data_IF_129278012882
#
_entry.id   IF_129278012882
#
_cell.length_a   1.000
_cell.length_b   1.000
_cell.length_c   1.000
_cell.angle_alpha   90.00
_cell.angle_beta   90.00
_cell.angle_gamma   90.00
#
_symmetry.space_group_name_H-M   'P 1'
#
loop_
_entity.id
_entity.type
_entity.pdbx_description
1 polymer ?
2 non-polymer ?
3 non-polymer ?
4 water ?
#
# COMPACT_ATOMS: atom_id res chain seq x y z
N UNK A 2 1.02 27.93 -17.98
CA UNK A 2 -0.01 27.24 -17.15
C UNK A 2 0.65 26.17 -16.27
N UNK A 3 0.39 26.25 -14.97
CA UNK A 3 1.04 25.40 -14.00
C UNK A 3 0.00 24.45 -13.41
N UNK A 4 0.36 23.16 -13.41
CA UNK A 4 -0.51 22.11 -12.88
C UNK A 4 0.05 21.62 -11.56
N UNK A 5 -0.78 21.58 -10.52
CA UNK A 5 -0.36 21.00 -9.27
C UNK A 5 -0.96 19.60 -9.09
N UNK A 6 -0.09 18.64 -8.86
CA UNK A 6 -0.52 17.26 -8.69
C UNK A 6 -0.29 16.91 -7.23
N UNK A 7 -1.38 16.68 -6.53
CA UNK A 7 -1.41 16.39 -5.12
C UNK A 7 -1.79 14.93 -4.91
N UNK A 8 -0.95 14.17 -4.20
CA UNK A 8 -1.22 12.74 -4.06
C UNK A 8 -0.94 12.32 -2.63
N UNK A 9 -1.48 11.15 -2.32
CA UNK A 9 -1.06 10.38 -1.16
C UNK A 9 -0.79 8.94 -1.58
N UNK A 10 0.06 8.26 -0.84
CA UNK A 10 0.44 6.90 -1.15
C UNK A 10 0.77 6.15 0.12
N UNK A 11 0.44 4.87 0.17
CA UNK A 11 0.87 3.99 1.27
C UNK A 11 2.02 3.10 0.79
N UNK A 12 1.86 2.41 -0.35
CA UNK A 12 2.85 1.48 -0.87
C UNK A 12 3.61 1.99 -2.08
N UNK A 13 3.45 3.28 -2.40
CA UNK A 13 4.26 3.88 -3.45
C UNK A 13 3.69 3.85 -4.86
N UNK A 14 2.58 3.13 -5.10
CA UNK A 14 2.12 2.89 -6.47
C UNK A 14 1.54 4.18 -7.05
N UNK A 15 0.77 4.93 -6.26
CA UNK A 15 0.20 6.18 -6.73
C UNK A 15 1.31 7.20 -6.97
N UNK A 16 2.38 7.17 -6.17
CA UNK A 16 3.55 8.04 -6.35
C UNK A 16 4.25 7.71 -7.67
N UNK A 17 4.43 6.41 -7.95
CA UNK A 17 5.06 6.02 -9.21
C UNK A 17 4.26 6.53 -10.39
N UNK A 18 2.95 6.38 -10.34
CA UNK A 18 2.07 6.86 -11.37
C UNK A 18 2.19 8.38 -11.48
N UNK A 19 2.19 9.11 -10.35
CA UNK A 19 2.29 10.56 -10.36
C UNK A 19 3.52 11.00 -11.17
N UNK A 20 4.63 10.31 -10.94
CA UNK A 20 5.88 10.68 -11.60
C UNK A 20 5.78 10.43 -13.10
N UNK A 21 5.12 9.35 -13.53
CA UNK A 21 4.93 9.08 -14.96
C UNK A 21 4.04 10.17 -15.56
N UNK A 22 2.98 10.55 -14.85
CA UNK A 22 2.09 11.60 -15.32
C UNK A 22 2.90 12.87 -15.52
N UNK A 23 3.71 13.25 -14.54
CA UNK A 23 4.56 14.44 -14.63
C UNK A 23 5.45 14.35 -15.87
N UNK A 24 6.08 13.20 -16.09
CA UNK A 24 7.02 13.03 -17.21
C UNK A 24 6.28 13.20 -18.53
N UNK A 25 5.09 12.59 -18.59
CA UNK A 25 4.28 12.55 -19.80
C UNK A 25 3.79 13.95 -20.17
N UNK A 26 3.57 14.83 -19.20
CA UNK A 26 3.20 16.20 -19.48
C UNK A 26 4.41 16.96 -20.01
N UNK A 27 5.58 16.77 -19.39
CA UNK A 27 6.85 17.29 -19.90
C UNK A 27 7.34 18.51 -19.12
N UNK A 28 8.66 18.68 -19.08
CA UNK A 28 9.24 19.89 -18.55
C UNK A 28 8.86 20.03 -17.08
N UNK A 29 8.47 21.25 -16.71
CA UNK A 29 8.08 21.54 -15.34
C UNK A 29 6.63 22.01 -15.30
N UNK A 30 5.77 21.53 -16.20
CA UNK A 30 4.37 21.86 -16.23
C UNK A 30 3.69 21.35 -14.96
N UNK A 31 3.98 20.09 -14.58
CA UNK A 31 3.38 19.52 -13.39
C UNK A 31 4.34 19.61 -12.21
N UNK A 32 3.90 20.16 -11.05
CA UNK A 32 4.67 20.02 -9.84
C UNK A 32 3.92 19.07 -8.88
N UNK A 33 4.72 18.14 -8.34
CA UNK A 33 4.24 17.07 -7.47
C UNK A 33 4.21 17.59 -6.04
N UNK A 34 3.17 17.21 -5.31
CA UNK A 34 2.99 17.47 -3.90
C UNK A 34 2.48 16.21 -3.20
N UNK A 35 3.33 15.62 -2.35
CA UNK A 35 2.99 14.48 -1.54
C UNK A 35 2.38 15.02 -0.26
N UNK A 36 1.11 14.71 0.01
CA UNK A 36 0.42 15.24 1.17
C UNK A 36 0.89 14.61 2.46
N UNK A 37 1.85 13.69 2.46
CA UNK A 37 2.52 13.36 3.72
C UNK A 37 3.40 14.51 4.21
N UNK A 38 3.76 15.44 3.32
CA UNK A 38 4.68 16.55 3.63
C UNK A 38 4.12 17.92 3.20
N UNK A 39 3.30 17.99 2.17
CA UNK A 39 2.89 19.27 1.60
C UNK A 39 1.75 19.86 2.40
N UNK A 40 1.70 21.19 2.46
CA UNK A 40 0.58 21.88 3.09
C UNK A 40 -0.64 21.84 2.18
N UNK A 41 -1.78 21.46 2.75
CA UNK A 41 -2.99 21.28 1.96
C UNK A 41 -3.42 22.59 1.31
N UNK A 42 -3.14 23.74 1.95
CA UNK A 42 -3.56 24.99 1.34
C UNK A 42 -2.80 25.35 0.07
N UNK A 43 -1.73 24.60 -0.27
CA UNK A 43 -1.12 24.76 -1.58
C UNK A 43 -2.04 24.34 -2.72
N UNK A 44 -3.14 23.62 -2.45
CA UNK A 44 -4.13 23.39 -3.51
C UNK A 44 -4.62 24.72 -4.09
N UNK A 45 -4.63 25.79 -3.26
CA UNK A 45 -5.11 27.09 -3.71
C UNK A 45 -4.18 27.72 -4.74
N UNK A 46 -2.91 27.27 -4.82
CA UNK A 46 -1.89 27.92 -5.62
C UNK A 46 -1.97 27.61 -7.11
N UNK A 47 -2.95 26.78 -7.53
CA UNK A 47 -3.05 26.35 -8.91
C UNK A 47 -4.48 26.55 -9.41
N UNK A 48 -4.62 26.86 -10.70
CA UNK A 48 -5.92 26.87 -11.37
C UNK A 48 -6.22 25.54 -12.06
N UNK A 49 -5.22 24.69 -12.14
CA UNK A 49 -5.29 23.38 -12.77
C UNK A 49 -4.71 22.38 -11.76
N UNK A 50 -5.49 21.38 -11.38
CA UNK A 50 -5.12 20.44 -10.35
C UNK A 50 -5.30 19.01 -10.87
N UNK A 51 -4.43 18.12 -10.35
CA UNK A 51 -4.58 16.69 -10.52
C UNK A 51 -4.50 16.07 -9.14
N UNK A 52 -5.54 15.30 -8.81
CA UNK A 52 -5.71 14.73 -7.48
C UNK A 52 -5.47 13.23 -7.56
N UNK A 53 -4.44 12.71 -6.88
CA UNK A 53 -4.18 11.29 -6.89
C UNK A 53 -4.43 10.64 -5.56
N UNK A 54 -5.19 9.53 -5.53
CA UNK A 54 -5.44 8.87 -4.28
C UNK A 54 -5.78 7.42 -4.51
N UNK A 55 -5.12 6.48 -3.86
CA UNK A 55 -5.56 5.07 -3.83
C UNK A 55 -6.63 4.85 -2.79
N UNK A 56 -7.42 3.80 -2.96
CA UNK A 56 -8.40 3.39 -1.96
C UNK A 56 -7.83 2.27 -1.11
N UNK A 57 -8.01 2.40 0.20
CA UNK A 57 -7.46 1.44 1.15
C UNK A 57 -8.59 0.94 2.05
N UNK A 58 -8.34 -0.21 2.65
CA UNK A 58 -9.14 -0.79 3.72
C UNK A 58 -10.65 -0.80 3.33
N UNK A 59 -10.94 -1.28 2.12
CA UNK A 59 -12.31 -1.54 1.69
C UNK A 59 -13.13 -0.25 1.70
N UNK A 60 -12.69 0.76 0.92
CA UNK A 60 -13.48 1.95 0.70
C UNK A 60 -13.02 3.24 1.35
N UNK A 61 -11.85 3.21 1.98
CA UNK A 61 -11.37 4.40 2.70
C UNK A 61 -10.33 5.18 1.87
N UNK A 62 -10.25 6.48 2.13
CA UNK A 62 -9.17 7.30 1.60
C UNK A 62 -7.84 6.80 2.18
N UNK A 63 -6.82 6.86 1.33
CA UNK A 63 -5.44 6.80 1.82
C UNK A 63 -5.26 7.76 2.99
N UNK A 64 -4.45 7.33 3.97
CA UNK A 64 -4.40 7.99 5.26
C UNK A 64 -4.04 9.46 5.20
N UNK A 65 -3.13 9.90 4.34
CA UNK A 65 -2.80 11.33 4.25
C UNK A 65 -4.01 12.12 3.75
N UNK A 66 -4.68 11.65 2.70
CA UNK A 66 -5.89 12.32 2.26
C UNK A 66 -7.00 12.23 3.32
N UNK A 67 -7.15 11.12 4.03
CA UNK A 67 -8.20 10.96 5.03
C UNK A 67 -8.01 12.03 6.10
N UNK A 68 -6.77 12.25 6.51
CA UNK A 68 -6.50 13.16 7.62
C UNK A 68 -6.74 14.60 7.23
N UNK A 69 -6.71 14.93 5.94
CA UNK A 69 -6.82 16.30 5.46
C UNK A 69 -8.18 16.55 4.84
N UNK A 70 -9.04 15.54 4.75
CA UNK A 70 -10.30 15.70 4.04
C UNK A 70 -11.14 16.86 4.61
N UNK A 71 -11.19 16.97 5.95
CA UNK A 71 -12.02 17.99 6.59
C UNK A 71 -11.58 19.40 6.21
N UNK A 72 -10.33 19.58 5.77
CA UNK A 72 -9.78 20.87 5.43
C UNK A 72 -10.26 21.34 4.07
N UNK A 73 -10.74 20.42 3.23
CA UNK A 73 -11.25 20.81 1.93
C UNK A 73 -12.42 21.79 2.05
N UNK A 74 -13.18 21.71 3.15
CA UNK A 74 -14.32 22.60 3.35
C UNK A 74 -13.91 24.06 3.46
N UNK A 75 -12.64 24.31 3.78
CA UNK A 75 -12.11 25.64 3.99
C UNK A 75 -11.57 26.25 2.71
N UNK A 76 -11.50 25.47 1.63
CA UNK A 76 -10.90 25.95 0.40
C UNK A 76 -11.99 26.21 -0.61
N UNK A 77 -11.72 27.16 -1.50
CA UNK A 77 -12.59 27.52 -2.59
C UNK A 77 -11.97 27.03 -3.88
N UNK A 78 -12.61 26.07 -4.56
CA UNK A 78 -12.04 25.54 -5.79
C UNK A 78 -12.72 26.14 -7.03
N UNK A 79 -13.56 27.18 -6.80
CA UNK A 79 -14.22 27.86 -7.91
C UNK A 79 -13.19 28.38 -8.90
N UNK A 80 -13.51 28.20 -10.18
CA UNK A 80 -12.61 28.66 -11.23
C UNK A 80 -11.46 27.69 -11.55
N UNK A 81 -11.33 26.61 -10.77
CA UNK A 81 -10.31 25.61 -11.08
C UNK A 81 -10.88 24.43 -11.87
N UNK A 82 -9.99 23.88 -12.68
CA UNK A 82 -10.22 22.65 -13.41
C UNK A 82 -9.44 21.57 -12.68
N UNK A 83 -10.12 20.46 -12.39
CA UNK A 83 -9.57 19.42 -11.51
C UNK A 83 -9.75 18.06 -12.19
N UNK A 84 -8.64 17.34 -12.25
CA UNK A 84 -8.61 15.97 -12.73
C UNK A 84 -8.24 15.05 -11.56
N UNK A 85 -8.56 13.78 -11.73
CA UNK A 85 -8.41 12.77 -10.70
C UNK A 85 -7.77 11.49 -11.23
N UNK A 86 -6.92 10.88 -10.43
CA UNK A 86 -6.49 9.53 -10.78
C UNK A 86 -6.32 8.71 -9.51
N UNK A 87 -6.52 7.40 -9.68
CA UNK A 87 -6.34 6.48 -8.56
C UNK A 87 -5.71 5.18 -8.97
N UNK A 88 -5.00 4.55 -8.06
CA UNK A 88 -4.65 3.14 -8.18
C UNK A 88 -5.56 2.36 -7.25
N UNK A 89 -5.84 1.08 -7.58
CA UNK A 89 -6.80 0.29 -6.86
C UNK A 89 -6.67 -1.19 -7.30
N UNK A 90 -7.49 -2.05 -6.71
CA UNK A 90 -7.44 -3.49 -6.90
C UNK A 90 -8.87 -4.00 -7.16
N UNK A 91 -9.22 -4.13 -8.46
CA UNK A 91 -10.57 -4.48 -8.85
C UNK A 91 -10.95 -5.93 -8.52
N UNK A 92 -9.93 -6.80 -8.38
CA UNK A 92 -10.13 -8.22 -8.09
C UNK A 92 -10.41 -8.39 -6.60
N UNK A 93 -9.56 -7.80 -5.75
CA UNK A 93 -9.69 -7.91 -4.31
C UNK A 93 -10.84 -7.11 -3.70
N UNK A 94 -11.18 -5.95 -4.31
CA UNK A 94 -12.08 -4.97 -3.74
C UNK A 94 -13.06 -4.50 -4.79
N UNK A 95 -13.75 -5.46 -5.39
CA UNK A 95 -14.70 -5.19 -6.45
C UNK A 95 -15.92 -4.40 -5.98
N UNK A 96 -16.20 -4.35 -4.69
CA UNK A 96 -17.33 -3.61 -4.16
C UNK A 96 -17.01 -2.15 -3.83
N UNK A 97 -15.69 -1.82 -3.84
CA UNK A 97 -15.20 -0.50 -3.39
C UNK A 97 -14.13 0.00 -4.34
N UNK A 98 -14.20 -0.35 -5.62
CA UNK A 98 -13.13 -0.10 -6.52
C UNK A 98 -13.03 1.39 -6.81
N UNK A 99 -11.89 2.01 -6.44
CA UNK A 99 -11.62 3.41 -6.71
C UNK A 99 -12.57 4.35 -5.98
N UNK A 100 -13.14 3.90 -4.86
CA UNK A 100 -13.99 4.78 -4.08
C UNK A 100 -13.31 6.11 -3.77
N UNK A 101 -12.03 6.09 -3.43
CA UNK A 101 -11.39 7.29 -2.88
C UNK A 101 -11.43 8.49 -3.82
N UNK A 102 -11.17 8.30 -5.12
CA UNK A 102 -11.25 9.45 -6.01
C UNK A 102 -12.68 9.92 -6.15
N UNK A 103 -13.65 9.01 -6.07
CA UNK A 103 -15.03 9.44 -6.09
C UNK A 103 -15.40 10.32 -4.90
N UNK A 104 -14.89 9.93 -3.71
CA UNK A 104 -15.15 10.67 -2.48
C UNK A 104 -14.55 12.07 -2.61
N UNK A 105 -13.29 12.12 -3.06
CA UNK A 105 -12.59 13.39 -3.19
C UNK A 105 -13.25 14.27 -4.24
N UNK A 106 -13.68 13.70 -5.37
CA UNK A 106 -14.25 14.52 -6.43
C UNK A 106 -15.60 15.10 -5.97
N UNK A 107 -16.40 14.31 -5.26
CA UNK A 107 -17.67 14.82 -4.78
C UNK A 107 -17.47 16.06 -3.92
N UNK A 108 -16.51 16.03 -3.00
CA UNK A 108 -16.27 17.14 -2.11
C UNK A 108 -15.68 18.32 -2.90
N UNK A 109 -14.65 18.10 -3.72
CA UNK A 109 -14.02 19.21 -4.42
C UNK A 109 -15.00 19.87 -5.40
N UNK A 110 -15.90 19.10 -6.03
CA UNK A 110 -16.93 19.68 -6.87
C UNK A 110 -17.93 20.48 -6.05
N UNK A 111 -18.30 20.00 -4.87
CA UNK A 111 -19.17 20.75 -3.97
C UNK A 111 -18.55 22.08 -3.57
N UNK A 112 -17.21 22.12 -3.48
CA UNK A 112 -16.44 23.33 -3.17
C UNK A 112 -16.07 24.15 -4.40
N UNK A 113 -16.64 23.84 -5.56
CA UNK A 113 -16.59 24.73 -6.72
C UNK A 113 -15.73 24.22 -7.86
N UNK A 114 -14.94 23.15 -7.63
CA UNK A 114 -14.08 22.66 -8.68
C UNK A 114 -14.87 22.06 -9.84
N UNK A 115 -14.33 22.19 -11.03
CA UNK A 115 -14.93 21.62 -12.22
C UNK A 115 -14.08 20.43 -12.70
N UNK A 116 -14.68 19.23 -12.70
CA UNK A 116 -13.95 18.04 -13.10
C UNK A 116 -13.75 17.96 -14.61
N UNK A 117 -12.54 17.57 -14.99
CA UNK A 117 -12.17 17.26 -16.37
C UNK A 117 -11.47 15.92 -16.35
N UNK A 118 -11.42 15.21 -17.48
CA UNK A 118 -10.64 14.01 -17.61
C UNK A 118 -11.42 12.73 -17.30
N UNK A 119 -12.74 12.71 -17.48
CA UNK A 119 -13.52 11.53 -17.25
C UNK A 119 -13.02 10.38 -18.14
N UNK A 120 -13.20 9.15 -17.63
CA UNK A 120 -12.51 7.97 -18.17
C UNK A 120 -13.50 6.82 -18.32
N UNK A 121 -13.40 6.11 -19.47
CA UNK A 121 -14.30 5.00 -19.73
C UNK A 121 -14.14 3.87 -18.71
N UNK A 122 -15.25 3.15 -18.44
CA UNK A 122 -15.24 1.95 -17.65
C UNK A 122 -14.81 0.74 -18.47
N UNK A 123 -14.67 0.87 -19.79
CA UNK A 123 -14.32 -0.31 -20.58
C UNK A 123 -13.00 -0.90 -20.08
N UNK A 124 -12.96 -2.23 -19.95
CA UNK A 124 -11.73 -2.94 -19.63
C UNK A 124 -11.51 -3.05 -18.11
N UNK A 125 -12.51 -2.74 -17.31
CA UNK A 125 -12.45 -2.98 -15.88
C UNK A 125 -13.58 -3.92 -15.53
N UNK A 126 -13.43 -4.71 -14.48
CA UNK A 126 -14.47 -5.55 -13.97
C UNK A 126 -14.57 -5.33 -12.47
N UNK A 127 -15.72 -4.85 -12.06
CA UNK A 127 -15.96 -4.55 -10.66
C UNK A 127 -17.47 -4.55 -10.41
N UNK A 128 -17.83 -4.50 -9.15
CA UNK A 128 -19.22 -4.52 -8.73
C UNK A 128 -19.74 -3.12 -8.44
N UNK A 129 -18.99 -2.33 -7.66
CA UNK A 129 -19.43 -0.98 -7.33
C UNK A 129 -18.22 -0.09 -7.20
N UNK A 130 -18.48 1.19 -7.52
CA UNK A 130 -17.49 2.25 -7.35
C UNK A 130 -18.20 3.54 -7.01
N UNK A 131 -17.67 4.32 -6.05
CA UNK A 131 -18.19 5.67 -5.80
C UNK A 131 -17.58 6.67 -6.78
N UNK A 132 -16.77 6.22 -7.73
CA UNK A 132 -16.14 7.10 -8.70
C UNK A 132 -16.90 7.28 -10.01
N UNK A 133 -18.12 6.75 -10.11
CA UNK A 133 -18.86 6.76 -11.38
C UNK A 133 -19.77 7.97 -11.46
N UNK A 134 -19.75 8.60 -12.63
CA UNK A 134 -20.59 9.74 -12.97
C UNK A 134 -21.04 9.54 -14.42
N UNK A 135 -22.36 9.38 -14.58
CA UNK A 135 -22.99 9.17 -15.88
C UNK A 135 -22.25 8.07 -16.66
N UNK A 136 -21.85 7.01 -15.94
CA UNK A 136 -21.25 5.86 -16.60
C UNK A 136 -19.76 5.97 -16.93
N UNK A 137 -19.11 7.06 -16.48
CA UNK A 137 -17.67 7.19 -16.60
C UNK A 137 -17.05 7.36 -15.22
N UNK A 138 -15.80 6.92 -15.07
CA UNK A 138 -15.04 7.25 -13.87
C UNK A 138 -14.68 8.72 -13.89
N UNK A 139 -14.58 9.29 -12.68
CA UNK A 139 -14.26 10.70 -12.50
C UNK A 139 -12.87 11.01 -13.03
N UNK A 140 -12.01 10.01 -13.19
CA UNK A 140 -10.72 10.19 -13.77
C UNK A 140 -10.02 8.87 -14.06
N UNK A 141 -8.74 8.95 -14.34
CA UNK A 141 -8.00 7.79 -14.78
C UNK A 141 -7.90 6.81 -13.62
N UNK A 142 -8.24 5.56 -13.90
CA UNK A 142 -8.11 4.52 -12.92
C UNK A 142 -7.14 3.45 -13.39
N UNK A 143 -6.16 3.19 -12.53
CA UNK A 143 -5.07 2.29 -12.78
C UNK A 143 -5.16 1.16 -11.78
N UNK A 144 -4.68 -0.02 -12.19
CA UNK A 144 -4.65 -1.17 -11.31
C UNK A 144 -3.33 -1.87 -11.52
N UNK A 145 -2.37 -1.54 -10.65
CA UNK A 145 -1.04 -2.11 -10.69
C UNK A 145 -1.00 -3.54 -10.16
N UNK A 146 -2.05 -3.98 -9.47
CA UNK A 146 -2.12 -5.30 -8.87
C UNK A 146 -2.54 -6.35 -9.89
N UNK A 147 -3.44 -5.97 -10.81
CA UNK A 147 -4.03 -6.86 -11.80
C UNK A 147 -3.75 -6.47 -13.25
N UNK A 148 -3.54 -5.17 -13.53
CA UNK A 148 -3.47 -4.63 -14.89
C UNK A 148 -2.22 -3.76 -15.08
N UNK A 149 -1.07 -4.13 -14.47
CA UNK A 149 0.12 -3.30 -14.58
C UNK A 149 0.62 -3.15 -16.02
N UNK A 150 0.27 -4.11 -16.88
CA UNK A 150 0.65 -4.07 -18.28
C UNK A 150 -0.11 -2.99 -19.05
N UNK A 151 -1.17 -2.41 -18.48
CA UNK A 151 -1.93 -1.36 -19.17
C UNK A 151 -1.61 0.05 -18.66
N UNK A 152 -0.82 0.17 -17.59
CA UNK A 152 -0.71 1.46 -16.88
C UNK A 152 -0.07 2.51 -17.78
N UNK A 153 1.03 2.14 -18.46
CA UNK A 153 1.75 3.12 -19.24
C UNK A 153 0.91 3.69 -20.38
N UNK A 154 0.20 2.84 -21.14
CA UNK A 154 -0.63 3.29 -22.24
C UNK A 154 -1.80 4.11 -21.72
N UNK A 155 -2.36 3.72 -20.58
CA UNK A 155 -3.49 4.45 -20.02
C UNK A 155 -3.08 5.88 -19.66
N UNK A 156 -1.93 6.01 -19.03
CA UNK A 156 -1.44 7.33 -18.66
C UNK A 156 -1.17 8.18 -19.90
N UNK A 157 -0.60 7.57 -20.95
CA UNK A 157 -0.31 8.35 -22.14
C UNK A 157 -1.60 8.87 -22.75
N UNK A 158 -2.60 7.99 -22.82
CA UNK A 158 -3.88 8.34 -23.39
C UNK A 158 -4.51 9.48 -22.58
N UNK A 159 -4.51 9.32 -21.25
CA UNK A 159 -5.17 10.28 -20.40
C UNK A 159 -4.47 11.63 -20.42
N UNK A 160 -3.15 11.65 -20.40
CA UNK A 160 -2.44 12.92 -20.41
C UNK A 160 -2.75 13.67 -21.71
N UNK A 161 -2.81 12.95 -22.85
CA UNK A 161 -3.22 13.60 -24.09
C UNK A 161 -4.60 14.24 -23.95
N UNK A 162 -5.54 13.54 -23.32
CA UNK A 162 -6.88 14.04 -23.08
C UNK A 162 -6.87 15.27 -22.19
N UNK A 163 -6.04 15.24 -21.14
CA UNK A 163 -5.98 16.35 -20.20
C UNK A 163 -5.40 17.60 -20.86
N UNK A 164 -4.42 17.42 -21.74
CA UNK A 164 -3.85 18.56 -22.45
C UNK A 164 -4.95 19.29 -23.21
N UNK A 165 -5.90 18.56 -23.79
CA UNK A 165 -7.02 19.18 -24.46
C UNK A 165 -7.98 19.85 -23.48
N UNK A 166 -8.39 19.12 -22.42
CA UNK A 166 -9.46 19.60 -21.58
C UNK A 166 -9.00 20.76 -20.68
N UNK A 167 -7.71 20.82 -20.36
CA UNK A 167 -7.14 21.91 -19.58
C UNK A 167 -6.87 23.12 -20.46
N UNK A 168 -6.85 22.91 -21.79
CA UNK A 168 -6.62 24.00 -22.72
C UNK A 168 -5.14 24.38 -22.76
N UNK A 169 -4.25 23.39 -22.72
CA UNK A 169 -2.82 23.68 -22.75
C UNK A 169 -2.41 23.93 -24.21
N UNK B 2 18.33 5.23 5.48
CA UNK B 2 17.08 4.62 6.03
C UNK B 2 17.39 3.24 6.61
N UNK B 3 16.92 2.99 7.84
CA UNK B 3 17.27 1.78 8.56
C UNK B 3 15.97 1.00 8.80
N UNK B 4 16.04 -0.30 8.52
CA UNK B 4 14.92 -1.22 8.75
C UNK B 4 15.27 -2.07 9.98
N UNK B 5 14.35 -2.15 10.93
CA UNK B 5 14.50 -3.08 12.03
C UNK B 5 13.69 -4.35 11.76
N UNK B 6 14.37 -5.48 11.70
CA UNK B 6 13.74 -6.76 11.46
C UNK B 6 13.72 -7.52 12.78
N UNK B 7 12.52 -7.76 13.29
CA UNK B 7 12.30 -8.41 14.56
C UNK B 7 11.64 -9.76 14.34
N UNK B 8 12.30 -10.85 14.74
CA UNK B 8 11.80 -12.18 14.47
C UNK B 8 11.80 -13.00 15.75
N UNK B 9 10.98 -14.02 15.66
CA UNK B 9 11.05 -15.12 16.63
C UNK B 9 11.22 -16.41 15.86
N UNK B 10 11.80 -17.44 16.50
CA UNK B 10 12.01 -18.70 15.83
C UNK B 10 12.04 -19.79 16.92
N UNK B 11 11.50 -20.95 16.57
CA UNK B 11 11.63 -22.13 17.40
C UNK B 11 12.68 -23.09 16.83
N UNK B 12 12.59 -23.42 15.55
CA UNK B 12 13.50 -24.38 14.92
C UNK B 12 14.48 -23.73 13.94
N UNK B 13 14.62 -22.39 13.98
CA UNK B 13 15.68 -21.70 13.25
C UNK B 13 15.36 -21.26 11.82
N UNK B 14 14.22 -21.68 11.25
CA UNK B 14 13.88 -21.44 9.85
C UNK B 14 13.60 -19.95 9.62
N UNK B 15 12.83 -19.31 10.51
CA UNK B 15 12.51 -17.90 10.33
C UNK B 15 13.79 -17.06 10.47
N UNK B 16 14.74 -17.48 11.35
CA UNK B 16 16.02 -16.81 11.51
C UNK B 16 16.85 -16.93 10.24
N UNK B 17 16.90 -18.13 9.64
CA UNK B 17 17.67 -18.30 8.40
C UNK B 17 17.12 -17.38 7.31
N UNK B 18 15.79 -17.32 7.18
CA UNK B 18 15.17 -16.43 6.22
C UNK B 18 15.49 -14.98 6.56
N UNK B 19 15.46 -14.59 7.84
CA UNK B 19 15.79 -13.23 8.24
C UNK B 19 17.17 -12.81 7.75
N UNK B 20 18.13 -13.73 7.89
CA UNK B 20 19.49 -13.44 7.43
C UNK B 20 19.55 -13.28 5.91
N UNK B 21 18.81 -14.08 5.14
CA UNK B 21 18.76 -13.95 3.69
C UNK B 21 18.14 -12.59 3.34
N UNK B 22 17.05 -12.23 4.01
CA UNK B 22 16.44 -10.94 3.79
C UNK B 22 17.45 -9.84 4.01
N UNK B 23 18.15 -9.87 5.14
CA UNK B 23 19.18 -8.88 5.46
C UNK B 23 20.21 -8.80 4.31
N UNK B 24 20.64 -9.94 3.82
CA UNK B 24 21.67 -10.00 2.76
C UNK B 24 21.12 -9.42 1.46
N UNK B 25 19.88 -9.77 1.13
CA UNK B 25 19.25 -9.30 -0.10
C UNK B 25 19.05 -7.80 -0.10
N UNK B 26 18.83 -7.18 1.06
CA UNK B 26 18.70 -5.75 1.16
C UNK B 26 20.06 -5.11 0.92
N UNK B 27 21.09 -5.73 1.52
CA UNK B 27 22.47 -5.37 1.28
C UNK B 27 22.82 -4.11 2.05
N UNK B 28 24.05 -3.64 1.83
CA UNK B 28 24.51 -2.45 2.53
C UNK B 28 24.44 -2.71 4.03
N UNK B 29 23.98 -1.71 4.77
CA UNK B 29 23.81 -1.85 6.20
C UNK B 29 22.33 -1.63 6.57
N UNK B 30 21.39 -2.00 5.68
CA UNK B 30 20.05 -1.44 5.76
C UNK B 30 19.23 -2.12 6.86
N UNK B 31 19.37 -3.43 6.99
CA UNK B 31 18.54 -4.19 7.92
C UNK B 31 19.36 -4.51 9.17
N UNK B 32 18.77 -4.24 10.34
CA UNK B 32 19.29 -4.74 11.62
C UNK B 32 18.37 -5.84 12.14
N UNK B 33 18.96 -7.00 12.41
CA UNK B 33 18.24 -8.15 12.95
C UNK B 33 18.09 -8.05 14.48
N UNK B 34 16.91 -8.41 14.98
CA UNK B 34 16.64 -8.53 16.41
C UNK B 34 15.88 -9.82 16.65
N UNK B 35 16.49 -10.74 17.42
CA UNK B 35 15.81 -11.93 17.90
C UNK B 35 15.05 -11.56 19.18
N UNK B 36 13.74 -11.76 19.18
CA UNK B 36 12.92 -11.34 20.32
C UNK B 36 13.11 -12.23 21.55
N UNK B 37 13.89 -13.28 21.44
CA UNK B 37 14.32 -14.01 22.62
C UNK B 37 15.29 -13.17 23.45
N UNK B 38 15.90 -12.12 22.86
CA UNK B 38 16.82 -11.23 23.58
C UNK B 38 16.38 -9.76 23.53
N UNK B 39 15.76 -9.31 22.43
CA UNK B 39 15.51 -7.89 22.24
C UNK B 39 14.30 -7.44 23.05
N UNK B 40 14.35 -6.17 23.49
CA UNK B 40 13.24 -5.52 24.19
C UNK B 40 12.13 -5.12 23.23
N UNK B 41 10.87 -5.23 23.67
CA UNK B 41 9.72 -4.82 22.88
C UNK B 41 9.85 -3.35 22.47
N UNK B 42 10.36 -2.52 23.38
CA UNK B 42 10.40 -1.08 23.14
C UNK B 42 11.41 -0.75 22.04
N UNK B 43 12.28 -1.68 21.63
CA UNK B 43 13.23 -1.45 20.53
C UNK B 43 12.47 -1.29 19.20
N UNK B 44 11.21 -1.73 19.14
CA UNK B 44 10.41 -1.47 17.96
C UNK B 44 10.28 0.04 17.74
N UNK B 45 10.36 0.85 18.81
CA UNK B 45 10.23 2.30 18.71
C UNK B 45 11.38 2.94 17.93
N UNK B 46 12.52 2.23 17.84
CA UNK B 46 13.76 2.81 17.33
C UNK B 46 13.81 2.87 15.79
N UNK B 47 12.78 2.36 15.09
CA UNK B 47 12.78 2.34 13.64
C UNK B 47 11.49 2.92 13.09
N UNK B 48 11.58 3.51 11.88
CA UNK B 48 10.42 4.00 11.15
C UNK B 48 9.98 2.99 10.08
N UNK B 49 10.80 1.98 9.86
CA UNK B 49 10.53 0.91 8.90
C UNK B 49 10.81 -0.39 9.65
N UNK B 50 9.84 -1.32 9.62
CA UNK B 50 9.93 -2.55 10.40
C UNK B 50 9.60 -3.73 9.50
N UNK B 51 10.25 -4.84 9.76
CA UNK B 51 9.90 -6.14 9.22
C UNK B 51 9.71 -7.09 10.39
N UNK B 52 8.53 -7.72 10.43
CA UNK B 52 8.08 -8.57 11.50
C UNK B 52 8.12 -10.03 11.01
N UNK B 53 8.96 -10.87 11.59
CA UNK B 53 9.06 -12.27 11.18
C UNK B 53 8.54 -13.19 12.28
N UNK B 54 7.58 -14.06 11.93
CA UNK B 54 7.02 -14.93 12.95
C UNK B 54 6.47 -16.17 12.29
N UNK B 55 6.91 -17.39 12.67
CA UNK B 55 6.24 -18.60 12.23
C UNK B 55 5.05 -18.92 13.12
N UNK B 56 4.12 -19.71 12.57
CA UNK B 56 2.96 -20.15 13.33
C UNK B 56 3.28 -21.52 13.94
N UNK B 57 2.92 -21.71 15.21
CA UNK B 57 3.22 -22.95 15.93
C UNK B 57 1.94 -23.49 16.56
N UNK B 58 1.95 -24.79 16.85
CA UNK B 58 0.92 -25.42 17.66
C UNK B 58 -0.48 -25.11 17.14
N UNK B 59 -0.70 -25.20 15.84
CA UNK B 59 -2.03 -25.08 15.27
C UNK B 59 -2.65 -23.74 15.65
N UNK B 60 -1.99 -22.68 15.16
CA UNK B 60 -2.56 -21.34 15.14
C UNK B 60 -2.01 -20.36 16.16
N UNK B 61 -0.93 -20.70 16.84
CA UNK B 61 -0.36 -19.83 17.84
C UNK B 61 0.86 -19.06 17.31
N UNK B 62 1.09 -17.90 17.92
CA UNK B 62 2.32 -17.16 17.73
C UNK B 62 3.49 -17.98 18.27
N UNK B 63 4.63 -17.94 17.57
CA UNK B 63 5.89 -18.36 18.15
C UNK B 63 6.05 -17.75 19.52
N UNK B 64 6.67 -18.52 20.44
CA UNK B 64 6.65 -18.23 21.86
C UNK B 64 7.13 -16.84 22.25
N UNK B 65 8.19 -16.33 21.60
CA UNK B 65 8.72 -15.03 21.94
C UNK B 65 7.76 -13.92 21.50
N UNK B 66 7.16 -14.04 20.30
CA UNK B 66 6.11 -13.09 19.92
C UNK B 66 4.88 -13.23 20.80
N UNK B 67 4.52 -14.43 21.17
CA UNK B 67 3.35 -14.64 22.01
C UNK B 67 3.53 -13.90 23.33
N UNK B 68 4.74 -13.94 23.88
CA UNK B 68 4.97 -13.33 25.18
C UNK B 68 4.87 -11.81 25.13
N UNK B 69 5.12 -11.21 23.95
CA UNK B 69 5.13 -9.77 23.80
C UNK B 69 3.85 -9.22 23.20
N UNK B 70 2.93 -10.09 22.79
CA UNK B 70 1.79 -9.62 22.05
C UNK B 70 0.96 -8.61 22.84
N UNK B 71 0.72 -8.86 24.13
CA UNK B 71 -0.17 -7.98 24.89
C UNK B 71 0.48 -6.62 25.10
N UNK B 72 1.80 -6.54 24.99
CA UNK B 72 2.49 -5.27 25.16
C UNK B 72 2.38 -4.42 23.90
N UNK B 73 2.01 -4.98 22.73
CA UNK B 73 1.80 -4.14 21.56
C UNK B 73 0.75 -3.05 21.81
N UNK B 74 -0.23 -3.27 22.69
CA UNK B 74 -1.19 -2.24 23.05
C UNK B 74 -0.57 -0.99 23.67
N UNK B 75 0.64 -1.13 24.21
CA UNK B 75 1.32 -0.02 24.88
C UNK B 75 2.16 0.79 23.91
N UNK B 76 2.29 0.33 22.66
CA UNK B 76 3.13 0.99 21.66
C UNK B 76 2.25 1.73 20.67
N UNK B 77 2.83 2.79 20.08
CA UNK B 77 2.22 3.48 18.96
C UNK B 77 3.07 3.25 17.74
N UNK B 78 2.47 2.66 16.67
CA UNK B 78 3.18 2.44 15.42
C UNK B 78 2.81 3.46 14.36
N UNK B 79 2.11 4.54 14.77
CA UNK B 79 1.77 5.61 13.86
C UNK B 79 3.02 6.15 13.17
N UNK B 80 2.94 6.38 11.84
CA UNK B 80 4.07 6.93 11.12
C UNK B 80 5.05 5.87 10.62
N UNK B 81 4.82 4.59 11.01
CA UNK B 81 5.74 3.53 10.61
C UNK B 81 5.16 2.68 9.49
N UNK B 82 6.06 2.22 8.62
CA UNK B 82 5.73 1.25 7.58
C UNK B 82 6.20 -0.10 8.08
N UNK B 83 5.30 -1.11 7.97
CA UNK B 83 5.52 -2.41 8.56
C UNK B 83 5.27 -3.51 7.54
N UNK B 84 6.23 -4.40 7.35
CA UNK B 84 6.13 -5.59 6.52
C UNK B 84 6.22 -6.84 7.41
N UNK B 85 5.76 -7.98 6.88
CA UNK B 85 5.58 -9.22 7.61
C UNK B 85 6.05 -10.40 6.79
N UNK B 86 6.69 -11.35 7.47
CA UNK B 86 6.97 -12.62 6.83
C UNK B 86 6.90 -13.74 7.85
N UNK B 87 6.68 -14.94 7.32
CA UNK B 87 6.67 -16.11 8.19
C UNK B 87 7.01 -17.36 7.42
N UNK B 88 7.51 -18.34 8.17
CA UNK B 88 7.59 -19.72 7.69
C UNK B 88 6.42 -20.49 8.32
N UNK B 89 6.00 -21.53 7.62
CA UNK B 89 4.84 -22.32 8.02
C UNK B 89 4.73 -23.59 7.18
N UNK B 90 3.67 -24.36 7.45
CA UNK B 90 3.51 -25.67 6.82
C UNK B 90 2.08 -25.76 6.31
N UNK B 91 1.89 -25.55 5.03
CA UNK B 91 0.58 -25.49 4.38
C UNK B 91 -0.08 -26.88 4.29
N UNK B 92 0.73 -27.94 4.35
CA UNK B 92 0.22 -29.30 4.23
C UNK B 92 -0.16 -29.84 5.59
N UNK B 93 0.75 -29.76 6.57
CA UNK B 93 0.53 -30.32 7.90
C UNK B 93 -0.45 -29.50 8.75
N UNK B 94 -0.52 -28.19 8.52
CA UNK B 94 -1.24 -27.24 9.34
C UNK B 94 -2.12 -26.36 8.45
N UNK B 95 -2.83 -26.99 7.54
CA UNK B 95 -3.56 -26.34 6.49
C UNK B 95 -4.67 -25.42 6.99
N UNK B 96 -5.23 -25.66 8.19
CA UNK B 96 -6.29 -24.84 8.73
C UNK B 96 -5.79 -23.57 9.41
N UNK B 97 -4.46 -23.48 9.60
CA UNK B 97 -3.86 -22.41 10.41
C UNK B 97 -2.63 -21.86 9.71
N UNK B 98 -2.56 -21.98 8.37
CA UNK B 98 -1.33 -21.66 7.68
C UNK B 98 -1.05 -20.17 7.81
N UNK B 99 0.10 -19.84 8.42
CA UNK B 99 0.56 -18.47 8.56
C UNK B 99 -0.37 -17.60 9.37
N UNK B 100 -1.12 -18.19 10.28
CA UNK B 100 -1.97 -17.34 11.12
C UNK B 100 -1.18 -16.28 11.87
N UNK B 101 0.02 -16.59 12.34
CA UNK B 101 0.75 -15.69 13.23
C UNK B 101 0.97 -14.30 12.62
N UNK B 102 1.42 -14.20 11.38
CA UNK B 102 1.65 -12.89 10.82
C UNK B 102 0.31 -12.19 10.64
N UNK B 103 -0.80 -12.92 10.39
CA UNK B 103 -2.07 -12.24 10.31
C UNK B 103 -2.52 -11.63 11.64
N UNK B 104 -2.26 -12.37 12.73
CA UNK B 104 -2.59 -11.92 14.06
C UNK B 104 -1.76 -10.67 14.38
N UNK B 105 -0.45 -10.71 14.08
CA UNK B 105 0.43 -9.61 14.38
C UNK B 105 0.09 -8.39 13.54
N UNK B 106 -0.25 -8.57 12.26
CA UNK B 106 -0.55 -7.42 11.43
C UNK B 106 -1.86 -6.76 11.88
N UNK B 107 -2.84 -7.56 12.29
CA UNK B 107 -4.10 -6.97 12.75
C UNK B 107 -3.85 -6.03 13.93
N UNK B 108 -3.05 -6.49 14.88
CA UNK B 108 -2.74 -5.71 16.07
C UNK B 108 -1.91 -4.49 15.72
N UNK B 109 -0.82 -4.65 14.97
CA UNK B 109 0.07 -3.55 14.67
C UNK B 109 -0.65 -2.49 13.85
N UNK B 110 -1.50 -2.88 12.92
CA UNK B 110 -2.29 -1.93 12.16
C UNK B 110 -3.29 -1.20 13.05
N UNK B 111 -3.88 -1.87 14.01
CA UNK B 111 -4.77 -1.22 14.99
C UNK B 111 -4.02 -0.16 15.78
N UNK B 112 -2.74 -0.40 16.03
CA UNK B 112 -1.86 0.50 16.78
C UNK B 112 -1.21 1.55 15.88
N UNK B 113 -1.66 1.71 14.63
CA UNK B 113 -1.27 2.80 13.77
C UNK B 113 -0.28 2.46 12.65
N UNK B 114 0.27 1.24 12.66
CA UNK B 114 1.23 0.86 11.65
C UNK B 114 0.55 0.75 10.28
N UNK B 115 1.30 1.06 9.23
CA UNK B 115 0.75 0.90 7.90
C UNK B 115 1.52 -0.22 7.18
N UNK B 116 0.78 -1.23 6.72
CA UNK B 116 1.40 -2.41 6.12
C UNK B 116 1.87 -2.13 4.70
N UNK B 117 3.03 -2.68 4.38
CA UNK B 117 3.52 -2.74 3.03
C UNK B 117 3.93 -4.18 2.79
N UNK B 118 4.10 -4.60 1.54
CA UNK B 118 4.64 -5.91 1.22
C UNK B 118 3.59 -7.00 1.07
N UNK B 119 2.34 -6.67 0.78
CA UNK B 119 1.32 -7.68 0.55
C UNK B 119 1.78 -8.64 -0.56
N UNK B 120 1.32 -9.88 -0.47
CA UNK B 120 1.89 -10.97 -1.24
C UNK B 120 0.76 -11.81 -1.82
N UNK B 121 0.95 -12.22 -3.09
CA UNK B 121 -0.06 -12.99 -3.81
C UNK B 121 -0.27 -14.36 -3.16
N UNK B 122 -1.51 -14.84 -3.23
CA UNK B 122 -1.82 -16.20 -2.79
C UNK B 122 -1.52 -17.23 -3.87
N UNK B 123 -1.09 -16.81 -5.04
CA UNK B 123 -0.83 -17.80 -6.07
C UNK B 123 0.24 -18.77 -5.60
N UNK B 124 0.05 -20.07 -5.89
CA UNK B 124 1.09 -21.05 -5.67
C UNK B 124 1.10 -21.67 -4.29
N UNK B 125 0.04 -21.43 -3.50
CA UNK B 125 -0.11 -22.10 -2.23
C UNK B 125 -1.38 -22.95 -2.29
N UNK B 126 -1.41 -23.98 -1.45
CA UNK B 126 -2.61 -24.80 -1.26
C UNK B 126 -2.76 -25.06 0.24
N UNK B 127 -3.84 -24.54 0.79
CA UNK B 127 -4.11 -24.68 2.22
C UNK B 127 -5.62 -24.62 2.39
N UNK B 128 -6.07 -24.62 3.67
CA UNK B 128 -7.49 -24.57 3.96
C UNK B 128 -7.91 -23.21 4.47
N UNK B 129 -7.21 -22.69 5.51
CA UNK B 129 -7.52 -21.37 6.02
C UNK B 129 -6.26 -20.70 6.56
N UNK B 130 -6.33 -19.38 6.65
CA UNK B 130 -5.22 -18.54 7.15
C UNK B 130 -5.78 -17.23 7.67
N UNK B 131 -5.32 -16.81 8.85
CA UNK B 131 -5.65 -15.48 9.36
C UNK B 131 -4.80 -14.39 8.73
N UNK B 132 -3.85 -14.77 7.86
CA UNK B 132 -3.03 -13.81 7.14
C UNK B 132 -3.64 -13.26 5.85
N UNK B 133 -4.85 -13.74 5.49
CA UNK B 133 -5.48 -13.32 4.27
C UNK B 133 -6.16 -11.96 4.42
N UNK B 134 -6.02 -11.15 3.37
CA UNK B 134 -6.73 -9.90 3.22
C UNK B 134 -7.21 -9.81 1.77
N UNK B 135 -8.45 -10.22 1.52
CA UNK B 135 -9.10 -10.14 0.21
C UNK B 135 -8.18 -10.55 -0.94
N UNK B 136 -7.64 -11.76 -0.90
CA UNK B 136 -6.88 -12.26 -2.05
C UNK B 136 -5.37 -12.07 -1.97
N UNK B 137 -4.91 -11.46 -0.86
CA UNK B 137 -3.49 -11.28 -0.63
C UNK B 137 -3.19 -11.81 0.76
N UNK B 138 -1.96 -12.29 0.97
CA UNK B 138 -1.40 -12.44 2.29
C UNK B 138 -0.83 -11.10 2.76
N UNK B 139 -0.84 -10.89 4.08
CA UNK B 139 -0.35 -9.64 4.67
C UNK B 139 1.14 -9.49 4.44
N UNK B 140 1.86 -10.59 4.11
CA UNK B 140 3.27 -10.47 3.77
C UNK B 140 3.80 -11.78 3.20
N UNK B 141 5.11 -11.87 3.11
CA UNK B 141 5.73 -13.01 2.43
C UNK B 141 5.55 -14.26 3.26
N UNK B 142 5.05 -15.31 2.59
CA UNK B 142 4.86 -16.58 3.26
C UNK B 142 5.71 -17.67 2.60
N UNK B 143 6.54 -18.27 3.42
CA UNK B 143 7.49 -19.30 3.00
C UNK B 143 7.10 -20.61 3.66
N UNK B 144 7.50 -21.68 3.00
CA UNK B 144 7.21 -23.02 3.48
C UNK B 144 8.40 -23.90 3.15
N UNK B 145 9.24 -24.10 4.15
CA UNK B 145 10.46 -24.89 4.00
C UNK B 145 10.16 -26.38 4.10
N UNK B 146 8.98 -26.75 4.62
CA UNK B 146 8.58 -28.14 4.79
C UNK B 146 8.13 -28.71 3.46
N UNK B 147 7.47 -27.89 2.63
CA UNK B 147 6.85 -28.31 1.38
C UNK B 147 7.34 -27.59 0.12
N UNK B 148 7.89 -26.38 0.25
CA UNK B 148 8.19 -25.53 -0.90
C UNK B 148 9.57 -24.88 -0.74
N UNK B 149 10.53 -25.61 -0.18
CA UNK B 149 11.84 -25.09 0.09
C UNK B 149 12.53 -24.59 -1.19
N UNK B 150 12.23 -25.17 -2.34
CA UNK B 150 12.85 -24.76 -3.58
C UNK B 150 12.41 -23.39 -4.08
N UNK B 151 11.32 -22.85 -3.51
CA UNK B 151 10.80 -21.56 -3.94
C UNK B 151 11.27 -20.41 -3.05
N UNK B 152 11.88 -20.71 -1.90
CA UNK B 152 12.17 -19.67 -0.92
C UNK B 152 13.13 -18.62 -1.47
N UNK B 153 14.19 -19.05 -2.16
CA UNK B 153 15.19 -18.11 -2.68
C UNK B 153 14.58 -17.06 -3.60
N UNK B 154 13.80 -17.50 -4.59
CA UNK B 154 13.22 -16.58 -5.55
C UNK B 154 12.16 -15.72 -4.85
N UNK B 155 11.42 -16.30 -3.91
CA UNK B 155 10.35 -15.57 -3.21
C UNK B 155 10.97 -14.42 -2.44
N UNK B 156 12.03 -14.68 -1.69
CA UNK B 156 12.71 -13.62 -0.95
C UNK B 156 13.24 -12.54 -1.88
N UNK B 157 13.82 -12.94 -3.00
CA UNK B 157 14.41 -11.94 -3.89
C UNK B 157 13.32 -11.02 -4.41
N UNK B 158 12.20 -11.62 -4.83
CA UNK B 158 11.09 -10.88 -5.39
C UNK B 158 10.56 -9.93 -4.33
N UNK B 159 10.32 -10.46 -3.11
CA UNK B 159 9.75 -9.65 -2.06
C UNK B 159 10.64 -8.49 -1.64
N UNK B 160 11.93 -8.73 -1.52
CA UNK B 160 12.80 -7.65 -1.13
C UNK B 160 12.80 -6.53 -2.17
N UNK B 161 12.79 -6.91 -3.45
CA UNK B 161 12.71 -5.89 -4.49
C UNK B 161 11.43 -5.08 -4.34
N UNK B 162 10.32 -5.77 -4.04
CA UNK B 162 9.05 -5.10 -3.80
C UNK B 162 9.16 -4.16 -2.60
N UNK B 163 9.80 -4.60 -1.51
CA UNK B 163 9.88 -3.80 -0.30
C UNK B 163 10.77 -2.56 -0.49
N UNK B 164 11.81 -2.68 -1.33
CA UNK B 164 12.63 -1.49 -1.60
C UNK B 164 11.77 -0.39 -2.22
N UNK B 165 10.82 -0.78 -3.08
CA UNK B 165 9.90 0.18 -3.65
C UNK B 165 8.87 0.64 -2.64
N UNK B 166 8.24 -0.28 -1.93
CA UNK B 166 7.08 0.05 -1.12
C UNK B 166 7.47 0.76 0.18
N UNK B 167 8.70 0.56 0.67
CA UNK B 167 9.24 1.33 1.78
C UNK B 167 9.68 2.72 1.34
N UNK B 168 9.90 2.88 0.03
CA UNK B 168 10.34 4.17 -0.51
C UNK B 168 11.82 4.40 -0.26
N UNK B 169 12.64 3.34 -0.37
CA UNK B 169 14.06 3.46 -0.11
C UNK B 169 14.73 4.17 -1.30
#
# INVERSE_FOLDING_TARGET
SKKIGLFYGTQTGKTESVAKIIRDEFGGDVVTLHDLSQAEVTKLNDYEYLIIGCPTWNAGKLQSDWEGLYSKLDDLDFSGKLVAYFGTGDQAGYADNFQDAIGILEEKISQRGGKTVGYWSTDGYKFNDSKALRNGKFVGLVLDEDNQSDLTKERIKTWVAQLKSEFGL
SKKIGLFYGTQTGKTESVAKIIRDEFGGDVVTLHDLSQAEVTKLNDYEYLIIGCPTWNAGKLQSDWEGLYSKLDDLDFSGKLVAYFGTGDQAGYADNFQDAIGILEEKISQRGGKTVGYWSTDGYKFNDSKALRNGKFVGLVLDEDNQSDLTKERIKTWVAQLKSEFGL
#
